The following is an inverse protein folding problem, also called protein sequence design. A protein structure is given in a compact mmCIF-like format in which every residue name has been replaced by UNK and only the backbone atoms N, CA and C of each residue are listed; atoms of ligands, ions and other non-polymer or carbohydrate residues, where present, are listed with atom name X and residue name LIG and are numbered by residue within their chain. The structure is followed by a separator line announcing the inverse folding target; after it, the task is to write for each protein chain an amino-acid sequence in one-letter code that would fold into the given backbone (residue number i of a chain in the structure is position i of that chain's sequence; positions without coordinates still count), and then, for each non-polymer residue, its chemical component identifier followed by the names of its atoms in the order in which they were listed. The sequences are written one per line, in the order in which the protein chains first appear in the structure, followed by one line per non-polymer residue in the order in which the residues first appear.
data_IF_140818866890
#
_entry.id   IF_140818866890
#
_cell.length_a   1.000
_cell.length_b   1.000
_cell.length_c   1.000
_cell.angle_alpha   90.00
_cell.angle_beta   90.00
_cell.angle_gamma   90.00
#
_symmetry.space_group_name_H-M   'P 1'
#
loop_
_entity.id
_entity.type
_entity.pdbx_description
1 polymer ?
#
# COMPACT_ATOMS: atom_id res chain seq x y z
N UNK A 1 19.70 9.80 2.08
CA UNK A 1 19.74 8.38 1.54
C UNK A 1 18.64 7.97 0.69
N UNK A 2 18.82 7.28 -0.45
CA UNK A 2 17.53 7.00 -0.89
C UNK A 2 17.43 5.47 -0.87
N UNK A 3 15.93 5.07 -0.86
CA UNK A 3 15.33 3.88 -0.56
C UNK A 3 15.72 3.23 -1.97
N UNK A 4 15.89 1.75 -2.47
CA UNK A 4 15.57 1.28 -3.45
C UNK A 4 14.35 0.14 -3.35
N UNK A 5 12.93 1.17 -3.67
CA UNK A 5 12.24 0.13 -4.00
C UNK A 5 11.90 -0.40 -4.81
N UNK A 6 11.42 -1.55 -4.98
CA UNK A 6 11.38 -2.31 -6.19
C UNK A 6 10.36 -1.44 -7.08
N UNK A 7 10.28 -1.95 -8.22
CA UNK A 7 9.29 -0.76 -9.33
C UNK A 7 7.85 -0.85 -8.51
N UNK A 8 7.14 -2.33 -8.19
CA UNK A 8 6.09 -2.34 -8.31
C UNK A 8 5.62 -1.44 -7.08
N UNK A 9 6.59 -1.65 -5.95
CA UNK A 9 6.17 -0.99 -4.26
C UNK A 9 6.30 0.84 -5.00
N UNK A 10 7.31 1.11 -5.52
CA UNK A 10 7.63 2.67 -5.75
C UNK A 10 6.92 3.37 -6.75
N UNK A 11 5.72 1.76 -7.66
CA UNK A 11 4.75 2.63 -8.74
C UNK A 11 3.45 2.84 -7.20
N UNK A 12 3.45 1.97 -6.37
CA UNK A 12 1.97 1.86 -5.72
C UNK A 12 2.42 3.19 -4.80
N UNK A 13 3.77 3.15 -4.05
CA UNK A 13 4.03 4.63 -3.32
C UNK A 13 3.38 6.28 -4.21
N UNK A 14 4.23 6.06 -5.32
CA UNK A 14 3.70 6.98 -6.25
C UNK A 14 1.96 7.35 -6.61
N UNK A 15 1.31 6.17 -6.83
CA UNK A 15 0.29 6.59 -7.42
C UNK A 15 -0.60 6.90 -6.11
N UNK A 16 -0.19 6.41 -4.82
CA UNK A 16 -1.10 6.76 -3.46
C UNK A 16 -0.75 8.42 -3.24
N UNK A 17 0.49 8.85 -3.45
CA UNK A 17 0.54 10.28 -3.26
C UNK A 17 -0.02 10.95 -4.40
N UNK A 18 -0.17 10.56 -5.58
CA UNK A 18 -1.01 10.85 -6.67
C UNK A 18 -2.90 11.03 -6.31
N UNK A 19 -2.76 10.16 -4.95
CA UNK A 19 -4.72 9.61 -4.65
C UNK A 19 -4.83 9.27 -6.52
N UNK A 20 -4.41 8.61 -6.74
CA UNK A 20 -4.22 7.91 -8.31
C UNK A 20 -4.98 6.55 -7.80
N UNK A 21 -6.76 6.36 -8.00
CA UNK A 21 -7.19 5.49 -8.22
C UNK A 21 -6.90 4.16 -8.65
N UNK A 22 -6.90 4.36 -10.17
CA UNK A 22 -6.60 3.56 -11.02
C UNK A 22 -5.08 2.68 -11.15
N UNK A 23 -4.04 4.14 -11.26
CA UNK A 23 -3.02 3.10 -11.07
C UNK A 23 -2.77 2.91 -9.93
N UNK A 24 -3.35 3.07 -8.83
CA UNK A 24 -2.77 2.22 -7.63
C UNK A 24 -3.80 0.42 -7.48
N UNK A 25 -4.98 0.87 -8.01
CA UNK A 25 -5.61 -0.42 -8.33
C UNK A 25 -5.13 -1.56 -9.97
N UNK A 26 -4.22 -1.00 -9.93
CA UNK A 26 -3.25 -1.46 -11.55
C UNK A 26 -1.91 -2.20 -10.77
N UNK A 27 -1.18 -1.95 -9.65
CA UNK A 27 -0.31 -2.45 -8.92
C UNK A 27 -0.64 -3.89 -8.30
N UNK A 28 -1.94 -3.83 -8.30
CA UNK A 28 -2.57 -5.47 -7.67
C UNK A 28 -2.95 -6.24 -8.51
N UNK A 29 -2.68 -7.65 -8.32
CA UNK A 29 -3.10 -8.80 -9.09
C UNK A 29 -4.67 -9.07 -9.00
N UNK A 30 -5.59 -10.12 -9.90
CA UNK A 30 -6.81 -9.55 -10.09
C UNK A 30 -7.53 -9.86 -9.06
N UNK A 31 -7.16 -10.87 -7.95
CA UNK A 31 -6.96 -11.75 -6.86
C UNK A 31 -6.27 -11.29 -5.52
N UNK A 32 -6.27 -10.58 -5.44
CA UNK A 32 -5.36 -10.06 -4.52
C UNK A 32 -6.38 -9.74 -3.59
N UNK A 33 -5.43 -9.61 -2.14
CA UNK A 33 -6.31 -9.63 -1.36
C UNK A 33 -5.43 -8.31 -0.35
N UNK A 34 -6.35 -7.44 0.79
CA UNK A 34 -5.71 -6.51 1.18
C UNK A 34 -6.11 -6.52 2.81
N UNK A 35 -5.34 -6.84 3.44
CA UNK A 35 -5.79 -6.81 5.02
C UNK A 35 -5.73 -5.32 5.94
N UNK A 36 -6.03 -5.21 6.25
CA UNK A 36 -6.14 -3.22 6.72
C UNK A 36 -7.17 -3.56 8.28
N UNK A 37 -6.42 -3.61 9.44
CA UNK A 37 -6.80 -3.31 10.69
C UNK A 37 -7.73 -4.49 10.48
N UNK A 38 -9.37 -4.59 10.45
CA UNK A 38 -10.20 -5.36 10.80
C UNK A 38 -11.32 -5.60 9.45
N UNK A 39 -10.49 -5.04 8.61
CA UNK A 39 -11.40 -5.47 7.20
C UNK A 39 -10.33 -6.57 5.92
N UNK A 40 -10.95 -7.32 5.76
CA UNK A 40 -10.63 -8.29 4.57
C UNK A 40 -11.16 -8.02 3.45
N UNK A 41 -9.71 -7.77 2.19
CA UNK A 41 -10.97 -7.42 1.04
C UNK A 41 -9.89 -7.85 -0.23
N UNK A 42 -11.08 -8.94 -0.81
CA UNK A 42 -10.45 -10.02 -1.70
C UNK A 42 -10.78 -9.33 -3.14
N UNK A 43 -9.93 -9.36 -3.66
CA UNK A 43 -10.43 -8.92 -4.95
C UNK A 43 -10.10 -7.15 -5.63
N UNK A 44 -10.03 -7.00 -7.04
CA UNK A 44 -10.06 -5.85 -7.21
C UNK A 44 -11.09 -5.00 -7.16
N UNK A 45 -12.43 -5.36 -7.10
CA UNK A 45 -13.50 -4.22 -7.37
C UNK A 45 -13.34 -4.10 -5.54
N UNK A 46 -13.37 -4.94 -4.55
CA UNK A 46 -13.32 -4.75 -3.31
C UNK A 46 -12.12 -3.68 -2.64
N UNK A 47 -11.03 -4.02 -3.39
CA UNK A 47 -9.98 -3.27 -3.34
C UNK A 47 -9.54 -1.56 -3.86
N UNK A 48 -10.29 -1.73 -5.09
CA UNK A 48 -10.86 -0.44 -5.51
C UNK A 48 -11.95 0.50 -4.71
N UNK A 49 -12.94 0.17 -3.69
CA UNK A 49 -13.92 0.73 -3.17
C UNK A 49 -12.54 0.97 -1.58
N UNK A 50 -12.33 0.38 -1.08
CA UNK A 50 -11.30 0.35 -0.08
C UNK A 50 -10.33 1.76 -0.40
N UNK A 51 -9.57 1.35 -1.64
CA UNK A 51 -8.43 2.92 -2.09
C UNK A 51 -9.46 4.60 -2.32
N UNK A 52 -10.52 4.24 -2.83
CA UNK A 52 -11.50 5.47 -2.87
C UNK A 52 -11.81 5.86 -1.62
N UNK A 53 -12.33 4.97 -0.80
CA UNK A 53 -12.64 5.40 0.69
C UNK A 53 -11.55 5.86 1.40
N UNK A 54 -9.95 5.10 1.40
CA UNK A 54 -9.01 6.06 2.31
C UNK A 54 -8.33 7.23 1.87
N UNK A 55 -8.77 7.46 0.54
CA UNK A 55 -8.32 8.66 -0.06
C UNK A 55 -9.26 9.71 0.26
N UNK A 56 -10.84 9.52 0.15
CA UNK A 56 -11.60 10.27 0.07
C UNK A 56 -11.36 10.66 2.13
N UNK A 57 -11.46 10.00 2.82
CA UNK A 57 -11.57 10.31 4.34
C UNK A 57 -10.06 10.73 5.13
N UNK A 58 -8.62 10.55 4.91
CA UNK A 58 -8.01 10.91 5.12
C UNK A 58 -7.19 11.82 4.17
N UNK A 59 -6.85 11.46 3.48
CA UNK A 59 -6.28 12.38 2.27
C UNK A 59 -4.69 12.45 2.57
N UNK A 60 -4.28 10.44 2.52
CA UNK A 60 -3.16 10.64 2.83
C UNK A 60 -1.86 11.05 2.03
N UNK A 61 -0.84 10.94 2.82
CA UNK A 61 0.62 10.78 2.18
C UNK A 61 1.55 10.17 2.73
N UNK A 62 2.07 9.65 1.80
CA UNK A 62 3.37 8.60 2.55
C UNK A 62 4.88 8.49 2.35
N UNK A 63 5.18 8.44 2.49
CA UNK A 63 6.96 8.49 2.63
C UNK A 63 7.55 7.31 3.05
N UNK A 64 7.94 6.43 2.54
CA UNK A 64 8.86 5.53 2.76
C UNK A 64 10.10 5.58 3.78
N UNK A 65 10.42 5.05 4.50
CA UNK A 65 11.33 5.16 5.85
C UNK A 65 12.29 3.81 5.92
N UNK A 66 12.04 2.81 5.27
CA UNK A 66 12.72 1.73 5.76
C UNK A 66 11.85 0.43 4.81
N UNK A 67 12.93 -0.11 4.48
CA UNK A 67 12.60 -1.77 3.56
C UNK A 67 12.87 -3.01 3.59
N UNK A 68 12.42 -3.98 4.25
CA UNK A 68 13.71 -5.04 4.46
C UNK A 68 12.79 -6.28 3.59
N UNK A 69 13.40 -6.77 3.13
CA UNK A 69 13.24 -8.44 2.67
C UNK A 69 12.65 -9.30 3.70
N UNK A 70 11.49 -9.80 3.95
CA UNK A 70 11.02 -10.71 4.93
C UNK A 70 11.30 -12.22 4.50
N UNK A 71 10.38 -12.61 3.75
CA UNK A 71 10.77 -14.19 2.85
C UNK A 71 10.84 -13.88 1.43
N UNK A 72 11.40 -14.35 0.53
CA UNK A 72 11.23 -14.86 -1.19
C UNK A 72 10.22 -13.49 -1.63
N UNK A 73 9.51 -13.98 -1.36
CA UNK A 73 8.09 -13.11 -1.82
C UNK A 73 7.48 -11.99 -1.35
N UNK A 74 7.88 -11.67 0.14
CA UNK A 74 7.46 -10.96 0.69
C UNK A 74 8.53 -9.34 1.00
N UNK A 75 8.06 -8.19 1.36
CA UNK A 75 9.02 -6.83 1.30
C UNK A 75 7.92 -6.38 2.59
N UNK A 76 8.92 -6.09 3.26
CA UNK A 76 7.74 -5.03 4.34
C UNK A 76 8.92 -3.74 4.30
N UNK A 77 7.42 -2.47 4.42
CA UNK A 77 8.14 -1.40 3.83
C UNK A 77 7.61 -0.57 5.17
N UNK A 78 8.45 0.13 5.83
CA UNK A 78 7.74 1.38 7.13
C UNK A 78 7.24 2.85 6.33
N UNK A 79 6.29 3.14 6.67
CA UNK A 79 5.91 4.28 6.19
C UNK A 79 5.50 5.18 6.98
N UNK A 80 5.97 6.32 6.83
CA UNK A 80 5.35 6.99 7.49
C UNK A 80 3.69 7.67 6.90
N UNK A 81 2.86 7.85 7.22
CA UNK A 81 1.54 7.87 6.97
C UNK A 81 0.77 8.87 7.06
N UNK A 82 1.09 10.11 6.65
CA UNK A 82 0.12 12.09 7.16
C UNK A 82 -1.17 11.72 6.32
N UNK A 83 -1.65 12.72 6.88
CA UNK A 83 -2.76 13.09 6.14
C UNK A 83 -4.25 13.97 7.46
N UNK A 84 -5.25 13.86 6.99
CA UNK A 84 -6.41 14.94 7.70
C UNK A 84 -7.02 13.94 9.23
N UNK A 85 -6.37 12.83 9.57
CA UNK A 85 -6.87 12.10 10.56
C UNK A 85 -6.13 12.32 12.16
N UNK A 86 -6.71 12.49 13.22
CA UNK A 86 -6.27 12.34 14.79
C UNK A 86 -5.30 11.53 14.61
N UNK A 87 -3.81 11.95 15.14
CA UNK A 87 -2.86 10.74 15.24
C UNK A 87 -1.91 11.36 14.43
N UNK A 88 -2.03 12.08 13.00
CA UNK A 88 -1.02 11.88 11.95
C UNK A 88 0.28 12.83 12.21
N UNK A 89 1.34 12.55 12.15
CA UNK A 89 0.94 11.00 11.31
C UNK A 89 1.40 9.87 12.01
N UNK A 90 1.35 8.93 11.42
CA UNK A 90 1.50 7.35 11.53
C UNK A 90 2.16 6.47 11.31
N UNK A 91 3.05 5.87 11.88
CA UNK A 91 4.13 4.85 11.32
C UNK A 91 3.31 3.40 11.18
N UNK A 92 3.57 3.02 10.11
CA UNK A 92 3.01 1.79 9.61
C UNK A 92 4.01 0.65 8.64
N UNK A 93 3.75 -0.59 9.03
CA UNK A 93 4.01 -1.33 8.57
C UNK A 93 3.72 -2.21 7.39
N UNK A 94 4.10 -2.22 6.06
CA UNK A 94 2.86 -2.44 4.92
C UNK A 94 3.83 -4.03 4.10
N UNK A 95 3.23 -4.81 4.35
CA UNK A 95 3.78 -6.27 4.50
C UNK A 95 3.31 -6.56 3.14
N UNK A 96 4.38 -6.63 1.44
CA UNK A 96 3.53 -6.77 0.32
C UNK A 96 4.42 -8.18 -0.26
N UNK A 97 2.86 -8.99 -0.39
CA UNK A 97 3.41 -10.16 -1.34
C UNK A 97 3.51 -9.69 -2.65
N UNK A 98 4.60 -10.19 -3.27
CA UNK A 98 4.59 -9.96 -4.94
C UNK A 98 4.79 -11.42 -5.81
N UNK A 99 4.18 -11.16 -6.45
CA UNK A 99 4.29 -12.06 -7.77
C UNK A 99 4.16 -11.92 -8.78
N UNK A 100 4.90 -12.28 -9.90
CA UNK A 100 4.41 -11.19 -11.31
C UNK A 100 4.59 -9.92 -11.76
N UNK A 101 5.44 -9.24 -10.97
CA UNK A 101 5.37 -7.79 -11.09
C UNK A 101 4.23 -7.22 -10.31
N UNK A 102 2.99 -8.23 -9.23
CA UNK A 102 2.06 -7.63 -8.88
C UNK A 102 1.95 -7.41 -7.88
N UNK A 103 0.94 -6.74 -6.84
CA UNK A 103 1.07 -7.29 -5.67
C UNK A 103 -0.08 -7.74 -5.38
N UNK A 104 0.34 -9.44 -4.64
CA UNK A 104 -0.70 -10.24 -4.50
C UNK A 104 -1.34 -9.97 -3.19
N UNK A 105 -0.52 -10.02 -2.31
CA UNK A 105 -1.41 -9.50 -0.78
C UNK A 105 -0.95 -8.16 -0.40
N UNK A 106 -1.77 -7.67 0.89
CA UNK A 106 -0.64 -6.56 1.52
C UNK A 106 -1.72 -6.24 2.64
N UNK A 107 -0.63 -6.98 4.09
CA UNK A 107 -1.54 -6.08 5.60
C UNK A 107 -0.69 -5.48 6.00
N UNK A 108 -1.25 -4.18 6.05
CA UNK A 108 -1.06 -3.17 7.02
C UNK A 108 -1.54 -3.27 8.64
N UNK A 109 -0.12 -2.89 9.57
CA UNK A 109 0.14 -2.99 10.91
C UNK A 109 0.13 -1.94 11.12
#
# INVERSE_FOLDING_TARGET
MNLKLTRIINDYVTASNAHDVKSILSCFSDDAVVHDERETLHGKKAIEGWIAKTIAEYKFQFKALSIKEDKVDVVIVTVEVSGTFDGSPVTLDYHFTIESDKIRSLTID
#
